data_IF_393123157836
#
_entry.id   IF_393123157836
#
_cell.length_a   1.000
_cell.length_b   1.000
_cell.length_c   1.000
_cell.angle_alpha   90.00
_cell.angle_beta   90.00
_cell.angle_gamma   90.00
#
_symmetry.space_group_name_H-M   'P 1'
#
loop_
_entity.id
_entity.type
_entity.pdbx_description
1 polymer ?
#
# COMPACT_ATOMS: atom_id res chain seq x y z
N UNK A 1 -0.69 71.79 38.58
CA UNK A 1 -0.01 71.75 40.19
C UNK A 1 -1.14 70.80 40.76
N UNK A 2 -0.52 70.09 41.57
CA UNK A 2 -0.63 68.84 42.34
C UNK A 2 -2.73 68.95 43.12
N UNK A 3 -2.75 67.52 42.68
CA UNK A 3 -2.95 66.32 44.05
C UNK A 3 -4.02 66.77 45.31
N UNK A 4 -4.75 66.04 45.95
CA UNK A 4 -4.91 64.15 45.87
C UNK A 4 -5.71 63.86 46.81
N UNK A 5 -6.47 63.04 46.93
CA UNK A 5 -7.15 61.81 47.93
C UNK A 5 -8.11 62.89 48.82
N UNK A 6 -9.04 61.61 49.61
CA UNK A 6 -9.64 60.74 50.05
C UNK A 6 -10.69 60.67 50.74
N UNK A 7 -11.36 59.78 50.64
CA UNK A 7 -12.26 58.38 50.88
C UNK A 7 -13.20 58.34 52.52
N UNK A 8 -13.66 57.22 52.24
CA UNK A 8 -14.36 56.39 53.57
C UNK A 8 -16.08 56.88 53.58
N UNK A 9 -16.89 55.59 53.02
CA UNK A 9 -16.90 54.09 53.37
C UNK A 9 -17.77 54.01 54.53
N UNK A 10 -18.42 52.90 54.40
CA UNK A 10 -19.76 52.53 55.74
C UNK A 10 -21.34 53.13 55.04
N UNK A 11 -22.29 52.80 54.83
CA UNK A 11 -22.73 51.31 54.81
C UNK A 11 -24.05 50.71 54.01
N UNK A 12 -24.17 49.66 53.84
CA UNK A 12 -25.13 48.77 53.39
C UNK A 12 -26.74 48.65 54.38
N UNK A 13 -27.69 48.36 53.90
CA UNK A 13 -28.36 47.36 53.40
C UNK A 13 -29.86 48.01 52.42
N UNK A 14 -29.75 46.78 51.34
CA UNK A 14 -30.64 46.63 50.87
C UNK A 14 -30.48 45.47 49.69
N UNK A 15 -30.84 44.26 50.15
CA UNK A 15 -30.58 43.54 48.89
C UNK A 15 -31.57 42.41 48.66
N UNK A 16 -30.82 42.33 46.99
CA UNK A 16 -31.69 41.49 45.77
C UNK A 16 -30.47 40.55 45.06
N UNK A 17 -30.60 38.97 44.40
CA UNK A 17 -30.00 38.29 44.14
C UNK A 17 -28.95 38.39 43.29
N UNK A 18 -27.55 38.15 43.66
CA UNK A 18 -26.57 38.22 42.41
C UNK A 18 -27.00 36.87 41.57
N UNK A 19 -26.68 37.40 40.25
CA UNK A 19 -27.30 36.35 39.07
C UNK A 19 -25.96 35.51 38.80
N UNK A 20 -25.18 35.34 39.40
CA UNK A 20 -23.77 34.50 39.00
C UNK A 20 -24.26 33.25 39.78
N UNK A 21 -25.14 32.80 40.22
CA UNK A 21 -24.66 31.48 40.79
C UNK A 21 -25.78 30.44 39.73
N UNK A 22 -26.69 30.84 39.53
CA UNK A 22 -27.46 29.85 38.48
C UNK A 22 -26.93 29.66 37.29
N UNK A 23 -26.11 30.70 37.10
CA UNK A 23 -25.10 30.24 35.88
C UNK A 23 -24.49 29.14 35.59
N UNK A 24 -23.28 29.45 37.19
CA UNK A 24 -22.44 28.62 37.51
C UNK A 24 -23.11 27.16 37.51
N UNK A 25 -23.95 27.09 38.24
CA UNK A 25 -24.61 25.61 38.98
C UNK A 25 -25.22 24.64 37.62
N UNK A 26 -25.88 25.52 36.57
CA UNK A 26 -26.33 25.18 35.38
C UNK A 26 -24.69 24.67 34.28
N UNK A 27 -23.98 25.36 34.04
CA UNK A 27 -22.31 25.07 33.48
C UNK A 27 -21.81 24.28 33.76
N UNK A 28 -21.87 24.08 35.60
CA UNK A 28 -20.84 23.01 36.43
C UNK A 28 -21.73 21.33 36.33
N UNK A 29 -23.30 21.65 36.15
CA UNK A 29 -23.81 20.60 35.53
C UNK A 29 -24.08 19.68 34.23
N UNK A 30 -24.09 20.62 33.27
CA UNK A 30 -23.20 20.45 32.08
C UNK A 30 -22.50 19.89 31.84
N UNK A 31 -20.90 20.60 32.59
CA UNK A 31 -20.26 19.56 32.68
C UNK A 31 -19.42 18.13 33.00
N UNK A 32 -20.56 17.82 34.72
CA UNK A 32 -20.70 17.02 34.81
C UNK A 32 -21.13 15.84 34.37
N UNK A 33 -22.30 16.52 33.04
CA UNK A 33 -22.84 15.91 32.46
C UNK A 33 -22.59 14.78 30.94
N UNK A 34 -21.29 15.69 30.73
CA UNK A 34 -20.60 15.96 29.65
C UNK A 34 -19.74 15.08 30.23
N UNK A 35 -19.09 14.58 31.16
CA UNK A 35 -18.20 13.80 31.72
C UNK A 35 -18.57 12.75 32.19
N UNK A 36 -19.89 12.85 32.46
CA UNK A 36 -20.77 11.02 33.47
C UNK A 36 -21.18 10.44 31.85
N UNK A 37 -21.37 11.08 30.53
CA UNK A 37 -21.73 10.55 29.54
C UNK A 37 -20.82 10.10 28.63
N UNK A 38 -19.94 11.15 28.84
CA UNK A 38 -18.95 11.25 27.92
C UNK A 38 -17.47 9.79 28.26
N UNK A 39 -17.75 9.28 29.57
CA UNK A 39 -16.41 8.49 29.73
C UNK A 39 -17.46 6.58 29.60
N UNK A 40 -17.99 6.88 29.86
CA UNK A 40 -19.35 5.94 29.59
C UNK A 40 -19.93 5.51 28.09
N UNK A 41 -19.84 6.23 27.44
CA UNK A 41 -20.16 6.53 26.08
C UNK A 41 -18.54 5.94 25.14
N UNK A 42 -17.30 6.55 25.98
CA UNK A 42 -16.13 6.78 25.21
C UNK A 42 -15.38 5.29 25.66
N UNK A 43 -16.13 4.88 27.08
CA UNK A 43 -15.60 3.26 27.52
C UNK A 43 -16.55 2.14 26.28
N UNK A 44 -17.83 2.71 26.27
CA UNK A 44 -18.77 1.69 25.25
C UNK A 44 -18.08 1.61 23.46
N UNK A 45 -18.17 2.93 22.97
CA UNK A 45 -17.20 3.05 22.09
C UNK A 45 -15.96 2.49 21.77
N UNK A 46 -15.03 2.14 23.23
CA UNK A 46 -13.98 1.91 23.29
C UNK A 46 -14.05 0.13 22.62
N UNK A 47 -14.85 -0.09 24.00
CA UNK A 47 -15.60 -1.37 24.00
C UNK A 47 -16.20 -2.10 22.50
N UNK A 48 -16.71 -1.15 22.29
CA UNK A 48 -17.33 -1.77 20.64
C UNK A 48 -16.31 -1.77 19.64
N UNK A 49 -15.44 -0.66 19.49
CA UNK A 49 -14.46 -0.68 19.01
C UNK A 49 -12.91 -1.53 19.22
N UNK A 50 -12.80 -2.60 20.16
CA UNK A 50 -12.43 -3.68 20.32
C UNK A 50 -13.14 -4.74 20.66
N UNK A 51 -13.71 -5.18 19.65
CA UNK A 51 -13.94 -6.42 19.43
C UNK A 51 -12.90 -6.42 17.80
N UNK A 52 -11.71 -7.57 18.77
CA UNK A 52 -11.18 -7.78 17.70
C UNK A 52 -10.96 -7.76 16.23
N UNK A 53 -10.81 -6.70 15.21
CA UNK A 53 -10.30 -7.16 14.04
C UNK A 53 -8.80 -7.77 14.25
N UNK A 54 -9.10 -8.70 14.35
CA UNK A 54 -7.68 -9.86 14.35
C UNK A 54 -6.89 -9.63 12.75
N UNK A 55 -5.91 -8.81 12.75
CA UNK A 55 -5.24 -8.21 11.97
C UNK A 55 -4.71 -9.09 11.05
N UNK A 56 -5.32 -9.71 9.83
CA UNK A 56 -5.25 -10.98 9.39
C UNK A 56 -3.90 -10.51 8.43
N UNK A 57 -2.78 -11.32 8.55
CA UNK A 57 -1.65 -11.28 8.27
C UNK A 57 -1.68 -11.23 6.66
N UNK A 58 -1.14 -10.56 5.59
CA UNK A 58 -1.64 -9.99 4.27
C UNK A 58 -0.96 -11.70 3.92
N UNK A 59 -1.91 -11.99 3.00
CA UNK A 59 -0.98 -12.57 2.13
C UNK A 59 0.24 -12.40 1.32
N UNK A 60 0.75 -12.91 0.64
CA UNK A 60 2.22 -13.11 -0.22
C UNK A 60 1.70 -12.10 -1.00
N UNK A 61 0.80 -12.30 -2.03
CA UNK A 61 0.21 -11.28 -2.87
C UNK A 61 -0.66 -10.26 -2.29
N UNK A 62 -0.92 -9.68 -1.71
CA UNK A 62 -0.91 -8.66 -0.48
C UNK A 62 -0.11 -8.20 -0.39
N UNK A 63 0.96 -8.64 -0.10
CA UNK A 63 2.40 -8.08 0.58
C UNK A 63 3.12 -7.46 -0.57
N UNK A 64 2.88 -8.14 -2.35
CA UNK A 64 3.84 -7.76 -3.16
C UNK A 64 2.84 -6.39 -3.89
N UNK A 65 1.80 -6.15 -3.85
CA UNK A 65 0.86 -4.94 -4.25
C UNK A 65 0.99 -3.75 -2.87
N UNK A 66 1.09 -4.12 -1.83
CA UNK A 66 1.29 -3.10 -0.64
C UNK A 66 2.40 -2.05 -0.44
N UNK A 67 3.26 -2.82 -1.56
CA UNK A 67 5.02 -1.81 -1.77
C UNK A 67 4.20 -0.79 -2.42
N UNK A 68 3.55 -1.03 -3.23
CA UNK A 68 2.81 0.31 -4.02
C UNK A 68 1.89 1.42 -3.46
N UNK A 69 1.30 0.47 -2.20
CA UNK A 69 0.34 1.35 -1.38
C UNK A 69 0.93 2.39 -0.33
N UNK A 70 1.47 3.92 -0.91
CA UNK A 70 2.32 4.67 -0.61
C UNK A 70 1.86 4.70 0.91
N UNK A 71 0.98 5.57 1.13
CA UNK A 71 0.16 6.02 2.40
C UNK A 71 -0.53 4.84 2.79
N UNK A 72 -0.82 4.26 2.57
CA UNK A 72 -1.20 2.74 3.40
C UNK A 72 -2.45 2.88 4.13
N UNK A 73 -3.15 3.08 3.48
CA UNK A 73 -4.76 3.27 3.22
C UNK A 73 -5.48 2.29 2.69
N UNK A 74 -4.33 1.63 2.11
CA UNK A 74 -5.28 -0.09 1.21
C UNK A 74 -5.60 0.04 0.24
N UNK A 75 -5.48 1.52 -0.22
CA UNK A 75 -5.76 1.94 -2.11
C UNK A 75 -4.78 2.46 -2.80
N UNK A 76 -4.62 1.75 -3.99
CA UNK A 76 -3.59 2.22 -4.57
C UNK A 76 -4.25 2.78 -6.12
N UNK A 77 -3.71 4.24 -6.16
CA UNK A 77 -3.96 4.98 -6.81
C UNK A 77 -2.76 5.01 -8.21
N UNK A 78 -2.72 5.65 -9.46
CA UNK A 78 -2.32 5.82 -10.67
C UNK A 78 -0.59 6.55 -10.37
N UNK A 79 -1.34 7.46 -9.49
CA UNK A 79 0.15 7.98 -8.86
C UNK A 79 1.14 7.56 -7.81
N UNK A 80 0.42 6.70 -6.91
CA UNK A 80 1.53 5.44 -6.32
C UNK A 80 1.84 4.45 -6.57
N UNK A 81 1.39 3.70 -7.93
CA UNK A 81 2.22 2.98 -8.54
C UNK A 81 3.18 3.67 -9.74
N UNK A 82 3.09 4.76 -9.87
CA UNK A 82 4.30 5.81 -10.58
C UNK A 82 5.37 6.29 -9.84
N UNK A 83 5.06 6.38 -8.18
CA UNK A 83 6.18 6.55 -7.33
C UNK A 83 6.92 5.27 -6.87
N UNK A 84 6.08 4.10 -6.94
CA UNK A 84 6.17 2.46 -6.63
C UNK A 84 7.38 2.42 -7.42
N UNK A 85 7.82 2.40 -8.80
CA UNK A 85 7.97 2.07 -10.44
C UNK A 85 9.52 3.20 -9.87
N UNK A 86 9.29 4.20 -9.72
CA UNK A 86 10.24 5.18 -9.83
C UNK A 86 11.41 5.08 -8.01
N UNK A 87 10.36 4.09 -7.23
CA UNK A 87 10.91 3.47 -6.34
C UNK A 87 12.33 2.55 -6.50
N UNK A 88 11.72 1.86 -7.03
CA UNK A 88 12.77 0.61 -7.36
C UNK A 88 13.76 0.80 -8.74
N UNK A 89 13.98 2.21 -9.22
CA UNK A 89 14.84 2.70 -10.22
C UNK A 89 14.22 2.58 -11.58
N UNK A 90 13.20 2.68 -11.56
CA UNK A 90 12.67 2.31 -13.12
C UNK A 90 12.59 3.62 -13.92
N UNK A 91 12.91 3.49 -14.72
CA UNK A 91 13.17 5.25 -15.95
C UNK A 91 11.12 5.77 -15.97
N UNK A 92 11.38 6.95 -16.32
CA UNK A 92 9.72 8.15 -15.77
C UNK A 92 8.97 7.35 -17.59
N UNK A 93 9.18 7.26 -18.27
CA UNK A 93 8.23 6.24 -19.45
C UNK A 93 7.66 5.02 -19.08
N UNK A 94 8.66 3.99 -18.32
CA UNK A 94 7.89 2.40 -17.98
C UNK A 94 7.07 2.88 -16.84
N UNK A 95 7.49 3.66 -15.88
CA UNK A 95 6.48 4.39 -14.40
C UNK A 95 5.26 4.60 -14.67
N UNK A 96 5.61 5.73 -15.91
CA UNK A 96 3.93 6.01 -16.51
C UNK A 96 3.22 5.11 -17.09
N UNK A 97 3.76 4.19 -18.14
CA UNK A 97 2.91 3.10 -18.92
C UNK A 97 2.78 2.31 -17.78
N UNK A 98 3.20 1.84 -17.10
CA UNK A 98 2.75 0.82 -16.35
C UNK A 98 2.08 1.66 -14.69
N UNK A 99 1.79 2.71 -14.66
CA UNK A 99 0.73 2.98 -13.99
C UNK A 99 -0.75 3.20 -14.42
N UNK A 100 -0.26 3.39 -15.73
CA UNK A 100 -1.78 3.62 -16.52
C UNK A 100 -2.39 2.33 -17.08
N UNK A 101 -1.50 1.15 -17.37
CA UNK A 101 -1.92 0.29 -17.42
C UNK A 101 -2.20 -0.84 -16.26
N UNK A 102 -1.76 -1.25 -14.99
CA UNK A 102 -2.06 -1.73 -13.89
C UNK A 102 -3.05 -1.08 -13.45
N UNK A 103 -3.21 -0.23 -12.96
CA UNK A 103 -4.99 0.35 -12.45
C UNK A 103 -5.94 0.63 -13.52
N UNK A 104 -5.75 0.64 -14.69
CA UNK A 104 -6.80 0.55 -15.83
C UNK A 104 -7.62 -0.94 -15.65
N UNK A 105 -6.14 -1.51 -15.82
CA UNK A 105 -6.26 -2.83 -15.75
C UNK A 105 -7.16 -4.06 -14.35
N UNK A 106 -7.30 -3.38 -13.49
CA UNK A 106 -7.12 -3.92 -12.27
C UNK A 106 -7.83 -3.20 -11.13
N UNK A 107 -8.46 -2.24 -11.58
CA UNK A 107 -9.11 -1.44 -10.90
C UNK A 107 -10.81 -2.02 -10.76
N UNK A 108 -11.31 -2.02 -12.22
CA UNK A 108 -13.18 -2.73 -12.09
C UNK A 108 -12.68 -4.52 -11.26
N UNK A 109 -11.76 -5.06 -11.27
CA UNK A 109 -11.51 -6.44 -10.57
C UNK A 109 -11.55 -6.00 -9.13
N UNK A 110 -11.01 -5.24 -8.81
CA UNK A 110 -10.53 -5.04 -7.63
C UNK A 110 -12.01 -4.60 -6.75
N UNK A 111 -12.66 -3.96 -7.44
CA UNK A 111 -14.03 -3.54 -6.51
C UNK A 111 -15.54 -4.20 -6.63
N UNK A 112 -15.58 -5.07 -7.15
CA UNK A 112 -17.01 -5.62 -7.60
C UNK A 112 -18.17 -5.01 -6.87
N UNK A 113 -18.92 -5.06 -7.74
CA UNK A 113 -20.38 -4.16 -6.92
C UNK A 113 -20.32 -2.65 -7.09
N UNK A 114 -18.53 -2.14 -7.19
CA UNK A 114 -18.41 -0.19 -7.17
C UNK A 114 -19.51 -0.04 -8.52
N UNK A 115 -19.27 1.15 -8.48
CA UNK A 115 -18.84 1.87 -9.91
C UNK A 115 -17.81 2.19 -10.42
N UNK A 116 -17.69 2.27 -11.45
CA UNK A 116 -16.40 2.38 -12.36
C UNK A 116 -15.68 4.13 -11.50
N UNK A 117 -14.60 4.01 -11.40
CA UNK A 117 -14.08 5.08 -11.38
C UNK A 117 -12.80 5.74 -11.76
N UNK A 118 -13.13 6.69 -12.54
CA UNK A 118 -12.30 7.34 -13.59
C UNK A 118 -10.45 7.61 -12.53
N UNK A 119 -10.36 7.63 -11.41
CA UNK A 119 -9.45 7.44 -10.71
C UNK A 119 -8.66 6.17 -10.69
N UNK A 120 -9.14 5.30 -11.04
CA UNK A 120 -8.34 3.94 -10.86
C UNK A 120 -8.46 3.44 -10.12
N UNK A 121 -8.83 3.31 -8.79
CA UNK A 121 -7.94 2.86 -7.79
C UNK A 121 -8.23 1.32 -7.48
N UNK A 122 -6.90 0.81 -6.98
CA UNK A 122 -7.00 -0.82 -6.91
C UNK A 122 -7.22 -1.11 -5.22
N UNK A 123 -8.49 -1.95 -4.86
CA UNK A 123 -8.16 -2.37 -3.30
C UNK A 123 -7.16 -3.28 -2.85
N UNK A 124 -6.20 -3.35 -2.08
CA UNK A 124 -5.22 -4.63 -1.53
C UNK A 124 -6.17 -5.07 -1.47
N UNK A 125 -7.04 -5.44 -0.56
CA UNK A 125 -7.59 -6.62 0.07
C UNK A 125 -8.24 -7.24 -0.73
N UNK A 126 -8.74 -6.97 -1.89
CA UNK A 126 -9.32 -7.36 -3.04
C UNK A 126 -8.29 -7.79 -4.12
N UNK A 127 -7.26 -7.86 -4.33
CA UNK A 127 -6.03 -8.21 -5.16
C UNK A 127 -6.02 -9.41 -5.73
N UNK A 128 -6.11 -10.95 -4.66
CA UNK A 128 -6.64 -12.18 -5.60
C UNK A 128 -7.61 -12.20 -6.25
N UNK A 129 -8.63 -11.04 -6.92
CA UNK A 129 -10.09 -11.05 -7.72
C UNK A 129 -9.23 -10.61 -8.81
N UNK A 130 -8.18 -10.04 -8.79
CA UNK A 130 -7.49 -9.22 -10.20
C UNK A 130 -6.58 -10.52 -10.87
N UNK A 131 -6.40 -11.88 -10.30
CA UNK A 131 -5.80 -12.68 -10.70
C UNK A 131 -6.52 -13.38 -12.44
N UNK A 132 -5.78 -13.69 -12.76
CA UNK A 132 -6.29 -14.66 -14.51
C UNK A 132 -5.67 -15.86 -14.42
N UNK A 133 -6.05 -16.44 -16.12
CA UNK A 133 -5.97 -17.87 -15.91
C UNK A 133 -4.65 -18.43 -16.62
N UNK A 134 -3.93 -17.87 -17.62
CA UNK A 134 -2.97 -18.02 -17.77
C UNK A 134 -1.90 -17.40 -17.30
N UNK A 135 -1.73 -17.21 -15.97
CA UNK A 135 -0.63 -17.36 -14.84
C UNK A 135 0.39 -18.49 -14.84
N UNK A 136 1.22 -18.09 -13.80
CA UNK A 136 1.82 -19.23 -13.49
C UNK A 136 1.53 -20.35 -12.33
N UNK A 137 0.50 -20.27 -12.00
CA UNK A 137 -0.25 -20.72 -10.75
C UNK A 137 0.40 -20.68 -9.53
N UNK A 138 1.64 -19.86 -9.41
CA UNK A 138 2.69 -19.95 -8.45
C UNK A 138 1.85 -18.98 -7.00
N UNK A 139 0.62 -17.93 -7.11
CA UNK A 139 -0.31 -18.03 -6.53
C UNK A 139 -1.20 -18.76 -6.29
N UNK A 140 -2.33 -19.64 -5.58
CA UNK A 140 -3.08 -19.78 -5.53
C UNK A 140 -4.28 -19.30 -5.45
N UNK A 141 -5.32 -19.41 -5.45
CA UNK A 141 -6.61 -18.27 -5.77
C UNK A 141 -7.11 -17.83 -4.31
N UNK A 142 -6.64 -18.09 -3.19
CA UNK A 142 -6.61 -17.35 -2.37
C UNK A 142 -5.40 -16.28 -2.33
N UNK A 143 -4.79 -16.00 -3.04
CA UNK A 143 -3.23 -15.14 -3.22
C UNK A 143 -1.61 -15.50 -2.04
N UNK A 144 -2.21 -16.77 -1.54
CA UNK A 144 -1.03 -17.62 -0.70
C UNK A 144 0.06 -17.97 -1.95
N UNK A 145 1.32 -18.52 -1.86
CA UNK A 145 2.71 -18.67 -2.47
C UNK A 145 2.65 -20.13 -2.26
N UNK A 146 2.80 -20.91 -3.65
CA UNK A 146 2.92 -22.01 -3.60
C UNK A 146 4.22 -23.03 -4.19
N UNK A 147 5.00 -23.15 -3.38
CA UNK A 147 6.54 -23.30 -3.38
C UNK A 147 6.63 -24.50 -4.78
N UNK A 148 5.74 -25.57 -4.67
CA UNK A 148 5.83 -26.57 -5.41
C UNK A 148 5.33 -25.93 -6.44
N UNK A 149 4.37 -24.96 -7.31
CA UNK A 149 4.10 -24.35 -8.32
C UNK A 149 5.39 -23.27 -8.77
N UNK A 150 5.87 -22.59 -7.95
CA UNK A 150 6.68 -21.84 -7.86
C UNK A 150 8.30 -22.62 -8.65
N UNK A 151 8.55 -23.84 -8.21
CA UNK A 151 9.68 -24.64 -8.54
C UNK A 151 9.48 -25.44 -9.72
N UNK A 152 8.37 -25.75 -10.09
CA UNK A 152 8.07 -26.21 -11.47
C UNK A 152 8.43 -25.24 -12.45
N UNK A 153 8.28 -23.93 -12.46
CA UNK A 153 8.61 -22.71 -13.66
C UNK A 153 9.85 -23.43 -13.85
N UNK A 154 10.88 -23.13 -13.69
CA UNK A 154 12.01 -23.57 -13.56
C UNK A 154 12.54 -24.63 -14.17
N UNK A 155 12.29 -25.98 -13.29
CA UNK A 155 12.32 -27.65 -13.61
C UNK A 155 11.74 -27.67 -14.73
N UNK A 156 10.52 -26.84 -15.32
CA UNK A 156 10.09 -27.27 -16.84
C UNK A 156 10.91 -26.53 -17.72
N UNK A 157 11.51 -25.49 -17.64
CA UNK A 157 11.20 -24.19 -18.45
C UNK A 157 13.42 -23.76 -18.43
N UNK A 158 13.97 -23.54 -17.15
CA UNK A 158 15.04 -23.03 -16.90
C UNK A 158 16.17 -24.34 -17.58
N UNK A 159 16.08 -24.28 -18.88
CA UNK A 159 16.83 -25.78 -19.70
C UNK A 159 18.30 -25.55 -19.41
N UNK A 160 18.99 -24.19 -19.78
CA UNK A 160 20.46 -23.41 -19.94
C UNK A 160 20.58 -23.64 -18.53
N UNK A 161 19.72 -23.24 -17.37
CA UNK A 161 20.49 -22.72 -16.15
C UNK A 161 19.32 -23.09 -15.31
N UNK A 162 19.56 -24.15 -14.24
CA UNK A 162 18.33 -24.81 -13.39
C UNK A 162 17.98 -23.81 -13.22
N UNK A 163 18.91 -22.44 -12.54
CA UNK A 163 18.16 -21.41 -11.55
C UNK A 163 18.39 -20.08 -12.36
N UNK A 164 17.84 -20.18 -13.49
CA UNK A 164 17.62 -18.92 -14.26
C UNK A 164 17.05 -18.85 -15.39
N UNK A 165 15.60 -18.03 -16.18
CA UNK A 165 15.31 -18.12 -17.50
C UNK A 165 16.38 -17.03 -18.40
N UNK A 166 16.13 -17.48 -19.70
CA UNK A 166 16.27 -16.92 -20.59
C UNK A 166 15.49 -16.20 -21.19
N UNK A 167 15.55 -14.93 -22.43
CA UNK A 167 14.39 -14.51 -22.35
C UNK A 167 13.36 -15.30 -23.43
N UNK A 168 14.33 -16.55 -24.21
CA UNK A 168 13.49 -17.57 -24.74
C UNK A 168 12.54 -18.52 -24.18
N UNK A 169 13.17 -19.32 -22.66
CA UNK A 169 12.62 -19.85 -21.97
C UNK A 169 12.01 -19.06 -21.33
N UNK A 170 11.65 -17.81 -21.13
CA UNK A 170 10.25 -17.07 -20.74
C UNK A 170 9.50 -17.56 -21.62
N UNK A 171 9.70 -16.88 -23.03
CA UNK A 171 8.61 -17.09 -24.36
C UNK A 171 8.05 -18.22 -23.66
N UNK A 172 8.43 -19.18 -24.52
CA UNK A 172 8.36 -20.59 -23.93
C UNK A 172 7.58 -20.85 -22.90
N UNK A 173 7.46 -20.43 -21.69
CA UNK A 173 7.12 -20.66 -20.55
C UNK A 173 5.58 -20.08 -20.89
N UNK A 174 5.55 -18.78 -21.10
CA UNK A 174 4.43 -18.32 -21.34
C UNK A 174 3.75 -18.44 -22.28
N UNK A 175 4.18 -19.18 -23.64
CA UNK A 175 3.27 -20.07 -24.85
C UNK A 175 2.68 -21.28 -23.65
N UNK A 176 3.29 -21.69 -23.18
CA UNK A 176 2.74 -22.97 -22.63
C UNK A 176 1.62 -22.31 -21.46
N UNK A 177 1.75 -21.77 -20.61
CA UNK A 177 0.78 -21.29 -19.80
C UNK A 177 -0.50 -20.63 -20.14
N UNK A 178 -0.70 -20.59 -21.84
CA UNK A 178 -1.59 -20.15 -21.81
C UNK A 178 -2.94 -20.98 -21.97
N UNK A 179 -4.32 -20.14 -21.59
CA UNK A 179 -5.48 -20.80 -21.18
C UNK A 179 -6.55 -20.45 -22.58
N UNK A 180 -7.05 -21.92 -23.29
CA UNK A 180 -7.74 -21.27 -24.08
C UNK A 180 -8.73 -20.89 -24.13
N UNK A 181 -9.18 -19.30 -24.62
CA UNK A 181 -10.40 -18.34 -24.56
C UNK A 181 -10.07 -17.35 -23.34
N UNK A 182 -8.92 -17.09 -22.86
CA UNK A 182 -8.09 -16.18 -22.15
C UNK A 182 -7.16 -15.25 -22.32
N UNK A 183 -7.42 -14.35 -23.74
CA UNK A 183 -7.03 -13.81 -24.63
C UNK A 183 -6.14 -12.47 -23.76
N UNK A 184 -7.24 -11.83 -22.39
CA UNK A 184 -6.77 -10.85 -21.76
C UNK A 184 -5.38 -11.82 -20.63
N UNK A 185 -5.87 -12.38 -20.33
CA UNK A 185 -4.80 -12.92 -18.99
C UNK A 185 -3.79 -13.18 -20.19
N UNK A 186 -3.81 -13.56 -21.18
CA UNK A 186 -2.51 -13.76 -21.76
C UNK A 186 -1.61 -12.95 -22.35
N UNK A 187 -2.11 -11.69 -22.40
CA UNK A 187 -1.56 -10.21 -22.31
C UNK A 187 -1.03 -9.81 -20.68
N UNK A 188 -2.20 -10.04 -20.11
CA UNK A 188 -1.90 -9.91 -18.68
C UNK A 188 -0.27 -10.23 -18.16
N UNK A 189 -0.53 -11.70 -18.81
CA UNK A 189 0.71 -12.56 -18.11
C UNK A 189 2.32 -12.28 -19.12
N UNK A 190 1.83 -11.97 -20.34
CA UNK A 190 3.20 -11.58 -21.31
C UNK A 190 3.58 -10.24 -20.81
N UNK A 191 2.63 -9.56 -20.34
CA UNK A 191 3.14 -7.99 -19.89
C UNK A 191 3.74 -8.11 -18.44
N UNK A 192 3.70 -8.84 -17.04
CA UNK A 192 4.20 -8.99 -15.90
C UNK A 192 5.27 -9.87 -16.27
N UNK A 193 5.28 -10.95 -16.96
CA UNK A 193 6.86 -11.20 -17.12
C UNK A 193 8.02 -10.46 -17.72
N UNK A 194 7.65 -9.66 -18.80
CA UNK A 194 8.49 -9.13 -19.94
C UNK A 194 8.85 -7.84 -18.96
N UNK A 195 8.07 -7.20 -18.17
CA UNK A 195 8.19 -6.13 -17.37
C UNK A 195 9.32 -6.56 -16.43
N UNK A 196 9.07 -7.41 -15.71
CA UNK A 196 9.73 -8.34 -14.95
C UNK A 196 11.21 -8.65 -15.32
N UNK A 197 11.15 -9.50 -16.22
CA UNK A 197 12.21 -9.74 -17.11
C UNK A 197 13.48 -8.54 -17.22
N UNK A 198 12.54 -7.31 -17.63
CA UNK A 198 13.29 -5.72 -18.24
C UNK A 198 13.81 -5.78 -16.98
N UNK A 199 13.26 -5.60 -15.69
CA UNK A 199 13.92 -4.93 -14.52
C UNK A 199 14.97 -5.54 -13.88
N UNK A 200 15.06 -7.02 -14.03
CA UNK A 200 15.56 -7.77 -13.18
C UNK A 200 16.36 -8.70 -13.70
N UNK A 201 16.70 -8.81 -15.42
CA UNK A 201 17.58 -9.61 -15.79
C UNK A 201 18.85 -9.08 -15.53
N UNK A 202 19.80 -10.26 -15.05
CA UNK A 202 21.45 -9.98 -15.38
C UNK A 202 22.20 -9.15 -16.48
N UNK A 203 23.23 -9.04 -16.18
CA UNK A 203 23.97 -8.46 -17.41
C UNK A 203 24.53 -9.58 -18.73
N UNK A 204 24.18 -11.32 -18.18
CA UNK A 204 24.02 -12.09 -19.26
C UNK A 204 22.94 -12.17 -19.92
N UNK A 205 21.77 -11.42 -19.34
CA UNK A 205 20.46 -11.87 -19.86
C UNK A 205 19.70 -12.55 -19.25
N UNK A 206 20.08 -12.98 -18.00
CA UNK A 206 19.57 -14.22 -17.00
C UNK A 206 18.70 -13.69 -16.06
N UNK A 207 17.25 -14.07 -15.93
CA UNK A 207 16.09 -13.67 -15.08
C UNK A 207 16.40 -14.79 -13.78
N UNK A 208 17.37 -14.49 -12.68
CA UNK A 208 17.48 -15.43 -11.83
C UNK A 208 16.36 -15.99 -11.18
N UNK A 209 16.20 -17.10 -10.60
CA UNK A 209 15.01 -17.73 -9.87
C UNK A 209 14.91 -17.04 -8.57
N UNK A 210 15.93 -16.51 -7.56
CA UNK A 210 15.33 -15.72 -6.19
C UNK A 210 14.53 -14.22 -6.71
N UNK A 211 15.25 -13.70 -7.56
CA UNK A 211 14.92 -12.53 -8.33
C UNK A 211 12.85 -13.02 -8.55
N UNK A 212 12.55 -13.66 -9.56
CA UNK A 212 11.78 -14.40 -9.21
C UNK A 212 10.38 -14.82 -8.21
N UNK A 213 11.37 -15.59 -7.32
CA UNK A 213 10.88 -16.03 -5.79
C UNK A 213 10.52 -14.83 -5.17
N UNK A 214 11.15 -13.36 -5.29
CA UNK A 214 11.03 -12.35 -4.13
C UNK A 214 9.43 -11.75 -5.26
N UNK A 215 9.59 -11.64 -5.88
CA UNK A 215 7.94 -11.35 -7.07
C UNK A 215 6.60 -12.24 -6.00
N UNK A 216 7.13 -13.36 -6.00
CA UNK A 216 6.13 -14.19 -5.09
C UNK A 216 5.60 -14.18 -3.41
N UNK A 217 6.67 -14.16 -2.91
CA UNK A 217 6.78 -13.99 -1.27
C UNK A 217 6.29 -12.56 -1.18
N UNK A 218 6.72 -11.46 -1.74
CA UNK A 218 6.26 -9.91 -1.72
C UNK A 218 7.76 -9.27 -1.27
N UNK A 219 8.76 -9.87 -1.52
CA UNK A 219 10.21 -9.10 -1.10
C UNK A 219 10.87 -8.13 -2.19
N UNK A 220 10.30 -8.44 -3.36
CA UNK A 220 11.42 -7.96 -4.44
C UNK A 220 11.61 -6.66 -4.55
N UNK A 221 10.43 -5.78 -4.35
CA UNK A 221 10.59 -4.26 -4.85
C UNK A 221 11.31 -3.66 -3.79
N UNK A 222 10.95 -4.22 -2.80
CA UNK A 222 11.45 -3.63 -1.23
C UNK A 222 13.34 -3.66 -1.60
N UNK A 223 13.31 -4.93 -1.86
CA UNK A 223 15.15 -5.15 -2.24
C UNK A 223 15.54 -4.30 -3.27
N UNK A 224 14.51 -4.33 -4.07
CA UNK A 224 15.22 -3.09 -5.68
C UNK A 224 15.27 -1.76 -5.00
N UNK A 225 14.15 -1.12 -3.98
CA UNK A 225 14.60 0.00 -3.67
C UNK A 225 15.25 0.36 -2.88
N UNK A 226 15.90 -0.91 -2.22
CA UNK A 226 17.04 -0.80 -0.92
C UNK A 226 18.11 -0.59 -1.95
N UNK A 227 18.28 -1.24 -2.64
CA UNK A 227 19.46 -1.16 -3.93
C UNK A 227 19.54 0.05 -4.93
N UNK A 228 18.59 0.51 -4.97
CA UNK A 228 18.58 2.23 -5.87
C UNK A 228 18.57 2.94 -4.83
N UNK A 229 18.23 2.89 -3.75
CA UNK A 229 18.07 3.78 -2.86
C UNK A 229 20.25 3.78 -2.45
N UNK A 230 20.69 2.64 -2.75
CA UNK A 230 22.29 2.71 -1.51
C UNK A 230 22.96 3.03 -2.96
N UNK A 231 22.72 2.97 -4.41
CA UNK A 231 23.47 3.27 -5.45
C UNK A 231 23.61 4.80 -5.54
N UNK A 232 22.45 5.73 -4.82
CA UNK A 232 22.05 7.09 -5.48
C UNK A 232 23.03 7.42 -4.10
N UNK A 233 22.64 7.51 -3.36
CA UNK A 233 23.74 7.27 -1.88
C UNK A 233 25.32 7.10 -1.95
N UNK A 234 25.54 6.02 -2.59
CA UNK A 234 27.46 6.15 -3.30
C UNK A 234 27.81 6.98 -4.19
N UNK A 235 26.75 7.06 -5.28
CA UNK A 235 27.10 8.26 -6.44
C UNK A 235 27.34 9.53 -5.86
N UNK A 236 26.06 9.52 -4.88
CA UNK A 236 26.16 11.41 -4.35
C UNK A 236 27.27 11.50 -3.25
N UNK A 237 28.01 10.16 -2.57
CA UNK A 237 29.47 10.39 -2.03
C UNK A 237 30.26 10.42 -2.79
N UNK A 238 30.15 10.26 -3.76
CA UNK A 238 31.65 9.88 -4.79
C UNK A 238 32.47 11.18 -5.46
N UNK A 239 30.96 11.62 -5.71
CA UNK A 239 30.61 13.64 -6.32
C UNK A 239 30.78 14.53 -5.11
N UNK A 240 31.19 14.00 -3.91
CA UNK A 240 31.32 15.34 -3.02
C UNK A 240 32.78 15.15 -2.06
N UNK A 241 33.51 14.51 -2.50
CA UNK A 241 34.67 14.02 -1.96
C UNK A 241 35.78 15.13 -2.69
N UNK A 242 36.02 16.12 -1.89
CA UNK A 242 36.97 17.18 -2.20
C UNK A 242 38.47 16.57 -3.05
N UNK A 243 38.73 16.88 -4.49
CA UNK A 243 39.93 16.58 -4.84
C UNK A 243 41.21 17.29 -4.04
#
# INVERSE_FOLDING_TARGET
>A
MRSFKSQNFQALISQGPHTDDAFSFVNASRKHLVKLKGKDFMASYNSIHQEGVEKKEPTPLEKHVMFFDINKDGVIYPWETYQGFRKIGSGIFLSVFASIFINAGLSRKTRPGKWPSLLFPIEVKNIKLAKHGSDSGAYDTEGRFVQEKFEEIFRKHARSNGNALTAQELDEMLKANEQPKDSKGRIAALSEWKILYFLCKDQHGLLGKEKVRGVYDGSLFEQMAKEHQSKNCKCNYQSSSPN
#
